data_IF_867088265473
#
_entry.id   IF_867088265473
#
_cell.length_a   1.000
_cell.length_b   1.000
_cell.length_c   1.000
_cell.angle_alpha   90.00
_cell.angle_beta   90.00
_cell.angle_gamma   90.00
#
_symmetry.space_group_name_H-M   'P 1'
#
loop_
_entity.id
_entity.type
_entity.pdbx_description
1 polymer ?
#
# COMPACT_ATOMS: atom_id res chain seq x y z
N UNK A 1 -16.87 -50.64 -56.27
CA UNK A 1 -17.47 -49.83 -55.77
C UNK A 1 -19.07 -49.26 -55.84
N UNK A 2 -20.03 -49.50 -55.24
CA UNK A 2 -21.07 -49.36 -56.03
C UNK A 2 -21.19 -47.52 -55.89
N UNK A 3 -21.84 -46.68 -57.20
CA UNK A 3 -21.54 -45.72 -57.23
C UNK A 3 -22.42 -44.96 -56.08
N UNK A 4 -23.31 -45.64 -55.54
CA UNK A 4 -23.91 -44.64 -54.25
C UNK A 4 -23.24 -45.00 -53.17
N UNK A 5 -22.14 -45.79 -52.41
CA UNK A 5 -21.59 -45.51 -51.69
C UNK A 5 -20.33 -44.74 -51.57
N UNK A 6 -19.62 -43.97 -52.41
CA UNK A 6 -18.82 -43.28 -52.80
C UNK A 6 -19.33 -41.60 -52.74
N UNK A 7 -20.98 -41.50 -53.15
CA UNK A 7 -21.93 -40.41 -53.15
C UNK A 7 -21.77 -40.36 -51.14
N UNK A 8 -22.22 -41.32 -50.66
CA UNK A 8 -22.26 -40.92 -48.78
C UNK A 8 -20.92 -41.11 -48.43
N UNK A 9 -19.81 -41.48 -48.97
CA UNK A 9 -18.12 -41.20 -48.31
C UNK A 9 -18.45 -39.72 -49.17
N UNK A 10 -18.82 -38.90 -49.63
CA UNK A 10 -18.55 -37.60 -50.24
C UNK A 10 -19.46 -36.41 -49.15
N UNK A 11 -20.68 -37.04 -48.73
CA UNK A 11 -21.26 -36.10 -48.16
C UNK A 11 -20.62 -36.32 -46.76
N UNK A 12 -20.44 -37.18 -45.71
CA UNK A 12 -19.82 -37.34 -44.53
C UNK A 12 -18.79 -36.41 -44.93
N UNK A 13 -17.47 -36.59 -45.96
CA UNK A 13 -16.11 -35.49 -45.80
C UNK A 13 -17.13 -34.16 -46.04
N UNK A 14 -18.40 -33.46 -46.88
CA UNK A 14 -18.74 -32.06 -46.86
C UNK A 14 -18.81 -31.79 -45.48
N UNK A 15 -20.49 -32.74 -44.97
CA UNK A 15 -20.24 -32.24 -43.44
C UNK A 15 -19.29 -31.81 -42.76
N UNK A 16 -18.67 -33.35 -42.47
CA UNK A 16 -17.45 -32.86 -41.88
C UNK A 16 -16.20 -31.79 -41.78
N UNK A 17 -15.94 -31.55 -43.25
CA UNK A 17 -15.33 -30.19 -43.56
C UNK A 17 -15.91 -28.93 -42.71
N UNK A 18 -17.52 -28.84 -43.19
CA UNK A 18 -17.56 -27.16 -42.62
C UNK A 18 -17.87 -27.36 -41.02
N UNK A 19 -17.57 -28.53 -40.06
CA UNK A 19 -17.99 -27.90 -38.54
C UNK A 19 -15.93 -28.54 -38.07
N UNK A 20 -15.55 -28.79 -38.96
CA UNK A 20 -14.14 -29.31 -38.13
C UNK A 20 -13.34 -27.92 -37.66
N UNK A 21 -12.99 -27.33 -38.18
CA UNK A 21 -12.65 -26.26 -37.16
C UNK A 21 -13.02 -25.96 -36.10
N UNK A 22 -14.61 -25.92 -35.79
CA UNK A 22 -15.23 -25.25 -34.89
C UNK A 22 -15.31 -26.41 -33.37
N UNK A 23 -14.50 -27.58 -33.96
CA UNK A 23 -14.94 -28.62 -32.96
C UNK A 23 -14.08 -29.43 -32.35
N UNK A 24 -14.25 -29.63 -31.03
CA UNK A 24 -13.00 -30.37 -30.02
C UNK A 24 -12.58 -31.53 -30.72
N UNK A 25 -11.52 -31.94 -30.37
CA UNK A 25 -11.05 -33.63 -30.67
C UNK A 25 -12.31 -34.32 -30.59
N UNK A 26 -12.70 -34.60 -29.15
CA UNK A 26 -13.68 -35.19 -28.69
C UNK A 26 -15.01 -34.93 -29.61
N UNK A 27 -15.64 -33.95 -29.80
CA UNK A 27 -16.66 -33.67 -30.62
C UNK A 27 -16.73 -34.24 -32.30
N UNK A 28 -15.11 -33.78 -32.46
CA UNK A 28 -15.22 -34.15 -33.77
C UNK A 28 -15.11 -36.30 -33.87
N UNK A 29 -14.41 -36.65 -33.20
CA UNK A 29 -14.37 -37.97 -33.06
C UNK A 29 -16.11 -38.92 -32.85
N UNK A 30 -17.36 -37.88 -32.03
CA UNK A 30 -18.27 -38.09 -32.05
C UNK A 30 -19.18 -38.03 -33.00
N UNK A 31 -19.07 -36.62 -33.81
CA UNK A 31 -19.22 -36.82 -35.17
C UNK A 31 -19.37 -38.20 -36.16
N UNK A 32 -17.75 -37.96 -36.49
CA UNK A 32 -17.55 -39.10 -37.30
C UNK A 32 -18.02 -41.12 -36.85
N UNK A 33 -17.91 -40.88 -35.41
CA UNK A 33 -18.72 -42.04 -35.37
C UNK A 33 -20.01 -42.01 -35.32
N UNK A 34 -20.97 -41.07 -35.34
CA UNK A 34 -22.08 -41.39 -35.78
C UNK A 34 -22.54 -41.60 -37.22
N UNK A 35 -21.98 -40.69 -38.18
CA UNK A 35 -22.11 -40.70 -39.33
C UNK A 35 -21.62 -42.57 -39.80
N UNK A 36 -20.26 -43.25 -39.04
CA UNK A 36 -20.31 -44.22 -39.34
C UNK A 36 -21.18 -45.28 -38.76
N UNK A 37 -22.09 -45.21 -38.19
CA UNK A 37 -23.22 -45.85 -37.49
C UNK A 37 -23.96 -45.55 -39.12
N UNK A 38 -24.14 -44.26 -38.77
CA UNK A 38 -25.56 -44.50 -39.92
C UNK A 38 -25.02 -44.82 -41.49
N UNK A 39 -23.68 -45.06 -42.14
CA UNK A 39 -23.10 -45.51 -42.72
C UNK A 39 -23.82 -47.10 -43.20
N UNK A 40 -23.79 -47.57 -41.85
CA UNK A 40 -24.11 -48.74 -41.47
C UNK A 40 -22.52 -49.81 -41.79
N UNK A 41 -22.95 -51.19 -42.83
CA UNK A 41 -21.99 -52.08 -43.38
C UNK A 41 -20.54 -51.18 -43.56
N UNK A 42 -19.70 -51.32 -43.05
CA UNK A 42 -18.50 -50.90 -43.51
C UNK A 42 -17.55 -49.17 -43.41
N UNK A 43 -19.24 -48.47 -42.46
CA UNK A 43 -19.39 -47.31 -41.93
C UNK A 43 -17.54 -46.94 -41.34
N UNK A 44 -17.35 -47.67 -40.17
CA UNK A 44 -15.68 -47.15 -40.04
C UNK A 44 -14.71 -47.17 -41.03
N UNK A 45 -14.75 -47.92 -42.01
CA UNK A 45 -13.13 -47.67 -43.03
C UNK A 45 -13.93 -46.27 -44.05
N UNK A 46 -15.12 -46.04 -44.34
CA UNK A 46 -16.21 -45.26 -44.89
C UNK A 46 -15.49 -43.95 -44.03
N UNK A 47 -16.08 -43.72 -43.16
CA UNK A 47 -16.20 -42.55 -42.49
C UNK A 47 -14.12 -41.99 -42.40
N UNK A 48 -13.42 -43.39 -42.08
CA UNK A 48 -11.90 -42.97 -41.91
C UNK A 48 -11.22 -42.80 -43.46
N UNK A 49 -11.92 -42.23 -44.09
CA UNK A 49 -11.49 -42.03 -45.58
C UNK A 49 -12.00 -40.99 -45.69
N UNK A 50 -13.10 -40.70 -45.59
CA UNK A 50 -14.04 -39.34 -45.94
C UNK A 50 -13.07 -38.41 -45.06
N UNK A 51 -12.85 -38.68 -43.54
CA UNK A 51 -12.44 -37.45 -42.62
C UNK A 51 -10.89 -37.78 -42.26
N UNK A 52 -10.11 -38.97 -42.56
CA UNK A 52 -8.77 -39.10 -42.67
C UNK A 52 -8.97 -39.60 -40.86
N UNK A 53 -9.50 -39.56 -40.38
CA UNK A 53 -9.52 -40.08 -39.05
C UNK A 53 -9.07 -41.75 -38.62
N UNK A 54 -8.13 -42.33 -37.98
CA UNK A 54 -7.61 -43.78 -37.73
C UNK A 54 -8.78 -44.91 -37.56
N UNK A 55 -9.25 -45.79 -38.37
CA UNK A 55 -10.20 -46.54 -37.74
C UNK A 55 -10.17 -46.53 -36.59
N UNK A 56 -9.76 -46.91 -35.49
CA UNK A 56 -9.19 -47.23 -33.93
C UNK A 56 -10.21 -46.24 -33.28
N UNK A 57 -10.21 -44.66 -34.00
CA UNK A 57 -10.62 -43.51 -32.97
C UNK A 57 -12.13 -43.55 -33.63
N UNK A 58 -12.05 -44.05 -34.73
CA UNK A 58 -13.77 -43.91 -35.20
C UNK A 58 -14.18 -45.15 -34.44
N UNK A 59 -13.88 -46.42 -34.05
CA UNK A 59 -14.15 -47.17 -33.51
C UNK A 59 -14.55 -46.90 -32.21
N UNK A 60 -13.86 -46.36 -31.22
CA UNK A 60 -13.92 -45.98 -29.70
C UNK A 60 -14.60 -44.59 -29.59
N UNK A 61 -14.92 -44.00 -30.90
CA UNK A 61 -15.77 -43.09 -30.93
C UNK A 61 -17.43 -43.45 -30.73
N UNK A 62 -17.28 -44.91 -31.79
CA UNK A 62 -18.66 -45.43 -31.70
C UNK A 62 -19.11 -46.43 -30.14
N UNK A 63 -18.05 -46.55 -29.80
CA UNK A 63 -18.53 -47.13 -28.55
C UNK A 63 -18.41 -46.52 -27.22
N UNK A 64 -17.99 -45.15 -27.32
CA UNK A 64 -18.61 -43.68 -27.04
C UNK A 64 -19.87 -43.00 -26.92
N UNK A 65 -20.10 -43.30 -28.22
CA UNK A 65 -21.91 -42.79 -28.58
C UNK A 65 -22.89 -43.96 -28.42
N UNK A 66 -22.96 -45.05 -28.26
CA UNK A 66 -23.72 -46.42 -27.80
C UNK A 66 -23.15 -46.18 -26.11
N UNK A 67 -22.35 -46.09 -25.39
CA UNK A 67 -22.29 -45.80 -23.87
C UNK A 67 -23.36 -44.72 -24.02
N UNK A 68 -23.52 -43.34 -24.57
CA UNK A 68 -24.55 -41.96 -24.34
C UNK A 68 -25.61 -42.64 -24.51
N UNK A 69 -25.95 -43.45 -25.51
CA UNK A 69 -27.10 -43.87 -25.67
C UNK A 69 -28.30 -45.01 -24.90
N UNK A 70 -26.73 -46.11 -24.20
CA UNK A 70 -27.59 -46.39 -23.60
C UNK A 70 -27.24 -45.98 -22.18
N UNK A 71 -27.33 -44.62 -21.43
CA UNK A 71 -27.12 -44.14 -20.60
C UNK A 71 -25.86 -44.64 -19.47
N UNK A 72 -25.23 -45.30 -19.96
CA UNK A 72 -23.02 -45.65 -19.34
C UNK A 72 -22.54 -45.02 -19.72
N UNK A 73 -21.96 -44.15 -19.94
CA UNK A 73 -21.36 -43.32 -20.28
C UNK A 73 -21.06 -42.24 -19.20
N UNK A 74 -19.55 -42.11 -19.07
CA UNK A 74 -19.50 -41.11 -17.85
C UNK A 74 -19.60 -39.94 -18.16
N UNK A 75 -20.30 -38.89 -17.00
CA UNK A 75 -21.32 -37.25 -17.45
C UNK A 75 -19.43 -36.98 -18.00
N UNK A 76 -19.40 -36.32 -19.05
CA UNK A 76 -18.42 -34.94 -19.00
C UNK A 76 -19.46 -33.70 -19.84
N UNK A 77 -18.76 -32.83 -18.80
CA UNK A 77 -19.67 -31.12 -19.03
C UNK A 77 -19.17 -31.30 -20.81
N UNK A 78 -19.97 -30.29 -21.31
CA UNK A 78 -19.71 -30.14 -23.44
C UNK A 78 -18.51 -29.61 -22.83
N UNK A 79 -17.82 -28.89 -22.15
CA UNK A 79 -16.53 -28.14 -22.09
C UNK A 79 -14.83 -28.64 -21.89
N UNK A 80 -15.74 -30.12 -21.65
CA UNK A 80 -14.45 -31.38 -20.87
C UNK A 80 -14.11 -32.05 -22.30
N UNK A 81 -12.85 -32.17 -22.99
CA UNK A 81 -12.29 -33.56 -23.72
C UNK A 81 -11.98 -34.99 -23.31
N UNK A 82 -11.44 -34.95 -22.09
CA UNK A 82 -10.95 -35.69 -21.70
C UNK A 82 -11.37 -35.85 -19.94
N UNK A 83 -11.08 -37.09 -19.89
CA UNK A 83 -11.82 -38.17 -18.54
C UNK A 83 -10.89 -37.61 -17.77
N UNK A 84 -11.49 -37.23 -15.97
CA UNK A 84 -10.74 -36.95 -15.05
C UNK A 84 -9.72 -37.70 -14.76
N UNK A 85 -8.83 -37.15 -14.62
CA UNK A 85 -7.37 -37.64 -14.31
C UNK A 85 -6.46 -37.90 -15.43
N UNK A 86 -7.28 -37.68 -17.02
CA UNK A 86 -5.99 -37.97 -17.70
C UNK A 86 -5.75 -36.74 -18.52
N UNK A 87 -5.32 -35.90 -17.85
CA UNK A 87 -4.56 -34.69 -17.32
C UNK A 87 -2.91 -34.81 -17.03
N UNK A 88 -2.40 -33.62 -17.47
CA UNK A 88 -0.78 -33.79 -16.79
C UNK A 88 -0.60 -33.73 -15.20
N UNK A 89 0.04 -34.92 -14.83
CA UNK A 89 0.09 -34.67 -13.53
C UNK A 89 0.54 -34.57 -12.97
N UNK A 90 0.26 -33.67 -11.48
CA UNK A 90 1.35 -32.47 -10.65
C UNK A 90 2.17 -32.67 -11.08
N UNK A 91 3.40 -31.25 -10.63
CA UNK A 91 4.27 -31.58 -10.38
C UNK A 91 4.49 -32.00 -8.98
N UNK A 92 4.05 -31.39 -8.06
CA UNK A 92 4.19 -32.26 -6.56
C UNK A 92 4.49 -33.94 -6.51
N UNK A 93 3.12 -34.20 -7.76
CA UNK A 93 3.22 -35.90 -7.88
C UNK A 93 4.82 -36.86 -8.41
N UNK A 94 5.09 -35.27 -9.42
CA UNK A 94 6.28 -35.89 -10.20
C UNK A 94 7.75 -35.92 -9.42
N UNK A 95 7.41 -34.94 -8.23
CA UNK A 95 8.42 -34.65 -7.19
C UNK A 95 8.23 -34.46 -5.88
N UNK A 96 8.16 -35.73 -5.34
CA UNK A 96 7.24 -35.92 -3.79
C UNK A 96 8.55 -35.05 -2.65
N UNK A 97 9.80 -34.41 -2.87
CA UNK A 97 10.35 -34.16 -2.08
C UNK A 97 10.12 -32.42 -2.01
N UNK A 98 9.44 -31.97 -3.26
CA UNK A 98 9.46 -30.41 -3.57
C UNK A 98 8.16 -29.87 -2.30
N UNK A 99 7.30 -30.31 -1.74
CA UNK A 99 6.96 -29.95 -0.59
C UNK A 99 7.56 -29.90 0.58
N UNK A 100 8.16 -31.18 1.13
CA UNK A 100 8.87 -30.81 2.16
C UNK A 100 9.94 -30.23 2.27
N UNK A 101 10.97 -29.96 0.91
CA UNK A 101 12.23 -28.59 0.85
C UNK A 101 11.54 -27.39 0.49
N UNK A 102 10.45 -27.26 0.71
CA UNK A 102 9.57 -25.42 0.63
C UNK A 102 9.30 -25.64 1.40
N UNK A 103 9.01 -26.32 3.24
CA UNK A 103 8.54 -26.23 3.86
C UNK A 103 9.85 -26.12 4.74
N UNK A 104 11.28 -26.81 4.64
CA UNK A 104 12.48 -26.35 4.66
C UNK A 104 12.55 -25.18 5.05
N UNK A 105 12.58 -24.79 3.64
CA UNK A 105 13.31 -23.18 3.57
C UNK A 105 12.67 -22.02 4.12
N UNK A 106 10.91 -22.01 4.23
CA UNK A 106 10.23 -21.33 4.77
C UNK A 106 10.30 -21.53 6.48
N UNK A 107 10.48 -23.35 6.91
CA UNK A 107 10.29 -22.84 8.85
C UNK A 107 12.12 -22.63 9.04
N UNK A 108 13.07 -22.86 8.69
CA UNK A 108 14.37 -22.50 9.21
C UNK A 108 14.82 -21.46 8.93
N UNK A 109 14.35 -20.41 8.59
CA UNK A 109 14.20 -19.12 8.11
C UNK A 109 13.13 -18.48 9.22
N UNK A 110 12.03 -18.91 9.50
CA UNK A 110 11.47 -18.57 11.24
C UNK A 110 11.96 -18.71 12.39
N UNK A 111 12.90 -19.68 12.90
CA UNK A 111 13.65 -19.96 13.72
C UNK A 111 15.27 -18.93 14.14
N UNK A 112 15.72 -18.54 13.26
CA UNK A 112 16.93 -17.44 13.11
C UNK A 112 17.77 -18.89 13.32
N UNK A 113 18.04 -19.77 13.16
CA UNK A 113 19.29 -20.74 12.69
C UNK A 113 20.62 -19.94 12.52
N UNK A 114 21.53 -20.03 12.38
CA UNK A 114 22.84 -19.09 11.85
C UNK A 114 23.52 -19.62 10.74
N UNK A 115 23.22 -21.27 10.75
CA UNK A 115 23.52 -22.01 9.69
C UNK A 115 22.99 -22.05 8.54
N UNK A 116 22.11 -21.63 8.47
CA UNK A 116 20.83 -21.18 7.17
C UNK A 116 21.23 -20.47 5.74
N UNK A 117 21.58 -21.27 4.73
CA UNK A 117 21.66 -20.59 3.60
C UNK A 117 21.24 -19.21 3.19
N UNK A 118 20.14 -18.94 3.35
CA UNK A 118 19.71 -17.99 3.73
C UNK A 118 19.23 -17.18 4.62
N UNK A 119 20.24 -16.44 5.10
CA UNK A 119 20.67 -14.87 5.80
C UNK A 119 19.61 -13.90 5.65
N UNK A 120 18.30 -13.62 6.77
CA UNK A 120 18.06 -12.92 7.28
C UNK A 120 17.30 -11.46 5.96
N UNK A 121 17.11 -11.52 4.40
CA UNK A 121 16.56 -10.56 3.70
C UNK A 121 16.09 -11.38 2.61
N UNK A 122 15.34 -12.82 2.64
CA UNK A 122 14.59 -13.30 1.33
C UNK A 122 13.58 -13.82 1.36
N UNK A 123 12.21 -13.11 2.12
CA UNK A 123 11.29 -13.50 1.87
C UNK A 123 9.97 -13.18 0.79
N UNK A 124 10.79 -13.52 -0.21
CA UNK A 124 10.33 -13.21 -2.20
C UNK A 124 10.43 -14.60 -2.56
N UNK A 125 8.93 -14.67 -3.21
CA UNK A 125 9.08 -15.55 -4.18
C UNK A 125 9.61 -16.25 -4.90
N UNK A 126 10.99 -15.16 -5.55
CA UNK A 126 12.11 -15.50 -6.10
C UNK A 126 12.93 -15.42 -5.86
N UNK A 127 13.31 -15.41 -4.46
CA UNK A 127 14.42 -16.05 -3.75
C UNK A 127 14.14 -17.80 -2.89
N UNK A 128 12.59 -17.68 -3.04
CA UNK A 128 12.17 -19.17 -3.00
C UNK A 128 12.60 -20.38 -4.06
N UNK A 129 12.03 -19.59 -5.17
CA UNK A 129 12.55 -20.31 -6.77
C UNK A 129 13.71 -20.59 -6.85
N UNK A 130 14.37 -19.49 -6.49
CA UNK A 130 16.18 -19.78 -6.78
C UNK A 130 16.74 -21.05 -5.96
N UNK A 131 16.32 -20.80 -4.63
CA UNK A 131 16.88 -21.74 -3.80
C UNK A 131 16.39 -23.59 -4.14
N UNK A 132 14.95 -23.62 -4.56
CA UNK A 132 14.27 -24.55 -5.10
C UNK A 132 15.04 -25.58 -5.78
N UNK A 133 15.39 -24.26 -7.51
CA UNK A 133 16.20 -24.64 -8.39
C UNK A 133 17.63 -25.26 -8.21
N UNK A 134 18.52 -24.99 -7.14
CA UNK A 134 19.46 -25.04 -6.79
C UNK A 134 19.56 -26.29 -6.21
N UNK A 135 18.40 -27.05 -5.05
CA UNK A 135 18.07 -28.24 -5.11
C UNK A 135 17.85 -29.13 -5.88
N UNK A 136 17.21 -28.29 -7.20
CA UNK A 136 17.39 -29.58 -8.56
C UNK A 136 15.55 -29.48 -8.80
N UNK A 137 15.06 -28.79 -7.90
CA UNK A 137 13.52 -28.52 -8.14
C UNK A 137 13.15 -28.29 -9.86
N UNK A 138 12.79 -28.46 -10.70
CA UNK A 138 11.88 -27.56 -12.02
C UNK A 138 10.65 -26.96 -11.40
N UNK A 139 10.67 -25.65 -10.78
CA UNK A 139 9.75 -24.90 -10.09
C UNK A 139 9.71 -23.04 -11.15
N UNK A 140 8.64 -22.75 -10.69
CA UNK A 140 8.30 -21.38 -10.94
C UNK A 140 7.78 -20.74 -10.17
N UNK A 141 7.75 -19.50 -10.37
CA UNK A 141 7.15 -18.21 -9.40
C UNK A 141 5.00 -18.30 -8.88
N UNK A 142 4.50 -18.58 -10.21
CA UNK A 142 3.53 -19.04 -10.24
C UNK A 142 2.40 -20.94 -9.22
N UNK A 143 3.98 -21.68 -9.56
CA UNK A 143 3.99 -22.99 -8.62
C UNK A 143 3.86 -22.61 -7.26
N UNK A 144 5.00 -21.79 -6.76
CA UNK A 144 5.20 -22.05 -5.69
C UNK A 144 4.66 -20.89 -4.60
N UNK A 145 4.17 -20.23 -5.46
CA UNK A 145 2.75 -18.77 -4.67
C UNK A 145 1.69 -19.78 -4.42
N UNK A 146 1.03 -20.94 -5.67
CA UNK A 146 -0.02 -21.68 -5.32
C UNK A 146 0.63 -22.58 -3.82
N UNK A 147 1.37 -23.00 -4.05
CA UNK A 147 2.05 -24.16 -2.65
C UNK A 147 1.82 -23.52 -1.42
N UNK A 148 2.42 -22.33 -1.76
CA UNK A 148 2.68 -21.93 -0.16
C UNK A 148 1.10 -21.51 -0.20
N UNK A 149 0.03 -21.09 -0.77
CA UNK A 149 -0.95 -20.75 -0.14
C UNK A 149 -1.86 -22.23 0.43
N UNK A 150 -1.42 -23.43 -0.26
CA UNK A 150 -1.73 -25.15 -0.40
C UNK A 150 -1.73 -25.07 1.14
N UNK A 151 -0.54 -24.69 1.45
CA UNK A 151 0.51 -24.67 2.92
C UNK A 151 0.03 -24.28 4.04
N UNK A 152 -1.14 -22.98 3.84
CA UNK A 152 -1.48 -21.71 4.96
C UNK A 152 -0.48 -20.91 4.77
N UNK A 153 0.45 -20.52 4.32
CA UNK A 153 1.58 -19.19 4.42
C UNK A 153 0.73 -18.27 3.37
N UNK A 154 0.94 -16.83 3.61
CA UNK A 154 0.39 -15.55 3.06
C UNK A 154 1.43 -14.54 3.33
N UNK A 155 1.29 -13.56 2.49
CA UNK A 155 2.12 -12.30 2.96
C UNK A 155 1.67 -11.74 3.62
N UNK A 156 2.56 -11.69 4.63
CA UNK A 156 2.34 -10.90 6.46
C UNK A 156 2.96 -9.57 6.01
N UNK A 157 2.81 -8.76 6.42
CA UNK A 157 3.22 -7.29 6.94
C UNK A 157 3.25 -6.82 8.59
N UNK A 158 4.58 -6.54 9.09
CA UNK A 158 4.51 -6.49 10.48
C UNK A 158 3.44 -5.92 10.81
N UNK A 159 2.55 -6.38 11.60
CA UNK A 159 2.00 -5.61 12.36
C UNK A 159 2.66 -5.25 13.34
N UNK A 160 2.50 -2.96 13.48
CA UNK A 160 2.77 -2.56 14.98
C UNK A 160 1.74 -2.86 16.29
N UNK A 161 1.85 -3.96 16.82
CA UNK A 161 0.60 -4.21 18.36
C UNK A 161 1.77 -4.10 19.39
N UNK A 162 2.57 -3.78 19.39
CA UNK A 162 3.53 -3.89 20.71
C UNK A 162 3.76 -2.40 20.88
N UNK A 163 2.61 -1.79 21.69
CA UNK A 163 3.14 -0.35 22.28
C UNK A 163 3.19 -1.20 23.85
N UNK A 164 4.27 -0.21 24.41
CA UNK A 164 4.50 -0.35 25.78
C UNK A 164 3.28 0.15 26.30
N UNK A 165 3.76 0.44 27.73
CA UNK A 165 2.34 -0.15 29.25
C UNK A 165 1.49 1.46 28.44
N UNK A 166 0.04 0.83 28.49
CA UNK A 166 -1.07 1.52 28.54
C UNK A 166 -0.63 3.10 29.59
N UNK A 167 -1.11 3.82 29.30
CA UNK A 167 -0.76 5.08 30.36
C UNK A 167 -1.99 5.27 30.73
N UNK A 168 -2.69 4.79 31.91
CA UNK A 168 -4.33 4.90 32.30
C UNK A 168 -4.85 5.66 32.20
N UNK A 169 -4.70 6.99 31.93
CA UNK A 169 -5.42 8.29 31.76
C UNK A 169 -5.43 8.46 30.01
N UNK A 170 -5.04 7.60 29.25
CA UNK A 170 -4.69 7.81 27.66
C UNK A 170 -6.54 8.09 27.16
N UNK A 171 -7.10 7.45 27.39
CA UNK A 171 -9.18 7.54 27.60
C UNK A 171 -9.53 8.85 27.63
N UNK A 172 -9.27 8.94 28.88
CA UNK A 172 -9.66 10.23 29.68
C UNK A 172 -8.95 11.85 28.74
N UNK A 173 -7.62 11.50 28.61
CA UNK A 173 -6.64 12.54 27.50
C UNK A 173 -7.49 12.55 26.14
N UNK A 174 -7.75 11.76 25.51
CA UNK A 174 -8.78 11.73 23.82
C UNK A 174 -9.86 12.58 24.63
N UNK A 175 -10.80 12.18 25.40
CA UNK A 175 -11.77 12.67 25.56
C UNK A 175 -11.93 14.36 26.22
N UNK A 176 -10.58 14.58 26.98
CA UNK A 176 -10.68 16.34 26.95
C UNK A 176 -10.23 16.81 25.40
N UNK A 177 -8.97 16.41 25.06
CA UNK A 177 -8.58 16.93 23.58
C UNK A 177 -9.97 17.33 22.56
N UNK A 178 -11.34 16.22 22.32
CA UNK A 178 -12.33 16.02 22.03
C UNK A 178 -12.73 16.82 22.02
N UNK A 179 -13.47 17.32 23.14
CA UNK A 179 -14.45 17.84 23.98
C UNK A 179 -14.02 19.18 23.86
N UNK A 180 -12.24 19.76 24.06
CA UNK A 180 -11.74 20.75 23.76
C UNK A 180 -11.81 21.09 22.62
N UNK A 181 -11.51 20.46 21.12
CA UNK A 181 -11.73 20.28 19.99
C UNK A 181 -12.76 21.09 19.68
N UNK A 182 -13.95 20.41 20.30
CA UNK A 182 -15.71 20.59 20.06
C UNK A 182 -16.04 21.85 20.29
N UNK A 183 -15.86 22.18 21.20
CA UNK A 183 -16.09 23.28 21.78
C UNK A 183 -15.51 25.09 21.00
N UNK A 184 -14.11 24.91 20.29
CA UNK A 184 -13.17 25.63 19.63
C UNK A 184 -14.31 25.58 18.26
N UNK A 185 -14.46 24.21 17.59
CA UNK A 185 -15.45 24.40 15.95
C UNK A 185 -16.45 24.63 16.27
N UNK A 186 -17.35 24.89 17.52
CA UNK A 186 -18.89 24.77 17.96
C UNK A 186 -18.64 25.94 17.38
N UNK A 187 -17.56 27.12 17.94
CA UNK A 187 -17.97 28.95 17.81
C UNK A 187 -17.19 29.44 16.94
N UNK A 188 -16.69 28.49 15.55
CA UNK A 188 -15.89 28.37 14.56
C UNK A 188 -14.57 29.72 14.98
N UNK A 189 -13.79 28.81 15.74
CA UNK A 189 -12.16 29.34 16.25
C UNK A 189 -11.23 28.70 15.73
N UNK A 190 -10.32 28.96 15.27
CA UNK A 190 -9.07 27.64 14.63
C UNK A 190 -9.27 26.76 15.35
N UNK A 191 -8.78 25.49 15.04
CA UNK A 191 -8.65 24.84 15.70
C UNK A 191 -7.24 24.10 14.69
N UNK A 192 -5.98 23.70 15.00
CA UNK A 192 -4.92 22.71 14.04
C UNK A 192 -4.85 21.49 14.92
N UNK A 193 -3.96 20.81 14.27
CA UNK A 193 -3.08 19.66 14.07
C UNK A 193 -2.02 20.05 14.20
N UNK A 194 -0.95 19.56 14.00
CA UNK A 194 0.64 19.63 14.04
C UNK A 194 1.70 18.81 14.08
N UNK A 195 2.25 18.56 13.78
CA UNK A 195 3.56 17.42 13.64
C UNK A 195 4.81 17.61 12.80
N UNK A 196 5.58 17.08 12.85
CA UNK A 196 7.11 16.94 12.10
C UNK A 196 6.53 15.57 11.29
N UNK A 197 6.84 15.56 9.86
CA UNK A 197 7.02 14.38 9.13
C UNK A 197 8.65 14.15 9.53
N UNK A 198 8.77 12.52 9.23
CA UNK A 198 10.27 12.23 9.03
C UNK A 198 10.85 12.91 8.17
N UNK A 199 12.06 12.94 8.34
CA UNK A 199 12.64 13.86 7.31
C UNK A 199 13.38 13.19 6.45
N UNK A 200 13.44 13.81 5.17
CA UNK A 200 13.49 13.09 3.95
C UNK A 200 14.87 13.43 3.44
N UNK A 201 15.51 12.69 2.71
CA UNK A 201 16.59 13.40 1.58
C UNK A 201 16.27 13.48 0.57
N UNK A 202 17.18 14.49 0.19
CA UNK A 202 16.88 15.46 -1.13
C UNK A 202 17.56 15.39 -2.09
N UNK A 203 17.08 14.66 -3.22
CA UNK A 203 18.07 13.70 -4.20
C UNK A 203 17.27 12.47 -5.25
N UNK A 204 17.77 12.33 -5.89
CA UNK A 204 17.76 11.19 -7.17
C UNK A 204 17.38 10.00 -6.06
N UNK A 205 16.79 9.64 -5.13
CA UNK A 205 16.83 8.26 -3.99
C UNK A 205 15.87 7.40 -4.52
N UNK A 206 15.76 6.30 -3.83
CA UNK A 206 14.77 5.29 -4.51
C UNK A 206 13.40 5.36 -3.23
N UNK A 207 12.35 6.10 -3.44
CA UNK A 207 11.01 6.22 -3.41
C UNK A 207 10.21 4.57 -3.01
N UNK A 208 9.85 4.38 -2.17
CA UNK A 208 9.26 3.48 -2.26
C UNK A 208 7.98 3.37 -3.18
N UNK A 209 7.51 2.65 -4.23
CA UNK A 209 6.59 3.14 -4.99
C UNK A 209 6.79 1.87 -6.09
N UNK A 210 5.31 1.85 -7.16
CA UNK A 210 5.22 2.25 -8.79
C UNK A 210 4.38 2.57 -9.33
N UNK A 211 4.89 3.49 -10.44
CA UNK A 211 4.23 4.47 -10.76
C UNK A 211 3.71 3.91 -12.36
N UNK A 212 3.01 4.77 -13.30
CA UNK A 212 3.02 4.29 -14.47
C UNK A 212 3.66 4.98 -15.45
N UNK A 213 4.68 4.50 -16.05
CA UNK A 213 5.60 5.10 -16.60
C UNK A 213 5.16 4.39 -18.75
N UNK A 214 5.85 5.15 -19.48
CA UNK A 214 6.08 4.66 -20.63
C UNK A 214 7.18 3.42 -20.56
N UNK A 215 6.74 2.36 -21.31
CA UNK A 215 7.73 1.25 -21.44
C UNK A 215 8.94 1.58 -21.47
N UNK A 216 9.86 0.95 -21.10
CA UNK A 216 11.17 1.11 -20.77
C UNK A 216 11.89 2.40 -20.37
N UNK A 217 10.74 3.16 -19.76
CA UNK A 217 11.31 4.52 -19.44
C UNK A 217 11.20 4.88 -18.11
N UNK A 218 11.92 3.94 -17.08
CA UNK A 218 12.11 4.01 -15.38
C UNK A 218 12.37 5.40 -15.22
N UNK A 219 12.38 6.12 -14.26
CA UNK A 219 13.13 7.15 -13.60
C UNK A 219 14.09 6.38 -13.00
N UNK A 220 15.34 7.45 -13.65
CA UNK A 220 16.92 6.86 -12.66
C UNK A 220 17.06 7.24 -11.28
N UNK A 221 17.47 6.45 -10.36
CA UNK A 221 17.74 6.89 -9.11
C UNK A 221 19.20 6.40 -9.02
N UNK A 222 19.31 6.88 -7.89
CA UNK A 222 21.12 6.52 -7.24
C UNK A 222 21.16 5.12 -6.44
N UNK A 223 22.01 4.66 -6.97
CA UNK A 223 22.12 3.13 -6.05
C UNK A 223 22.51 3.01 -4.67
N UNK A 224 22.70 4.22 -4.51
CA UNK A 224 23.25 4.30 -2.55
C UNK A 224 22.46 5.89 -2.03
N UNK A 225 22.02 5.29 -0.80
CA UNK A 225 21.47 6.62 -0.32
C UNK A 225 22.29 7.71 0.47
N UNK A 226 23.59 8.03 0.04
CA UNK A 226 24.38 9.16 0.67
C UNK A 226 24.00 10.32 0.79
N UNK A 227 24.07 10.99 1.96
CA UNK A 227 24.00 12.05 1.83
C UNK A 227 24.65 12.74 1.21
N UNK A 228 24.17 14.15 0.17
CA UNK A 228 24.84 14.78 -0.74
C UNK A 228 24.37 16.00 0.45
N UNK A 229 25.97 16.21 0.71
CA UNK A 229 25.99 17.62 1.77
C UNK A 229 25.72 18.86 1.12
N UNK A 230 25.59 18.89 -0.08
CA UNK A 230 25.31 20.14 -0.89
C UNK A 230 23.78 20.19 -1.25
N UNK A 231 23.00 19.08 -0.96
CA UNK A 231 21.98 19.03 -1.24
C UNK A 231 20.69 19.21 0.02
N UNK A 232 21.38 18.54 1.11
CA UNK A 232 20.83 18.35 2.37
C UNK A 232 19.46 17.61 2.48
N UNK A 233 18.66 17.90 3.58
CA UNK A 233 17.61 16.99 4.55
C UNK A 233 16.32 17.86 4.29
N UNK A 234 15.14 17.80 3.61
CA UNK A 234 14.37 18.31 3.93
C UNK A 234 13.19 18.00 5.23
N UNK A 235 13.05 18.81 6.20
CA UNK A 235 11.97 18.43 7.03
C UNK A 235 10.53 19.18 7.12
N UNK A 236 9.72 18.44 6.25
CA UNK A 236 8.22 19.02 6.08
C UNK A 236 7.40 18.95 7.80
N UNK A 237 7.46 20.04 8.07
CA UNK A 237 6.73 20.44 9.15
C UNK A 237 4.94 20.88 8.68
N UNK A 238 4.31 19.92 9.14
CA UNK A 238 2.42 20.18 8.75
C UNK A 238 1.89 21.03 9.86
N UNK A 239 0.96 21.88 9.13
CA UNK A 239 -0.26 22.15 10.10
C UNK A 239 -1.44 21.99 9.37
N UNK A 240 -2.75 21.01 10.26
CA UNK A 240 -4.05 20.64 9.86
C UNK A 240 -4.87 21.49 10.30
N UNK A 241 -5.27 22.26 9.43
CA UNK A 241 -6.90 22.59 10.08
C UNK A 241 -7.89 21.93 10.34
N UNK A 242 -8.72 21.96 11.17
CA UNK A 242 -9.70 20.90 11.42
C UNK A 242 -11.10 21.24 10.79
N UNK A 243 -11.63 22.56 10.76
CA UNK A 243 -12.64 23.27 10.12
C UNK A 243 -12.70 23.41 8.94
N UNK A 244 -11.61 23.57 7.99
CA UNK A 244 -11.63 23.54 6.48
C UNK A 244 -10.92 22.72 5.59
N UNK A 245 -10.77 21.97 6.64
CA UNK A 245 -9.99 21.00 6.05
C UNK A 245 -8.56 21.23 4.97
N UNK A 246 -8.05 22.09 5.58
CA UNK A 246 -6.54 22.61 4.37
C UNK A 246 -5.46 22.75 5.52
N UNK A 247 -4.78 23.01 4.64
CA UNK A 247 -3.36 22.46 5.20
C UNK A 247 -2.14 23.10 4.72
N UNK A 248 -1.08 23.43 5.76
CA UNK A 248 0.06 23.91 5.14
C UNK A 248 0.96 23.24 5.50
N UNK A 249 2.14 23.04 4.33
CA UNK A 249 3.77 22.49 4.91
C UNK A 249 4.42 23.50 4.54
N UNK A 250 5.30 23.47 6.15
CA UNK A 250 6.77 24.05 5.82
C UNK A 250 7.66 23.13 5.47
N UNK A 251 8.19 23.23 4.49
CA UNK A 251 9.85 22.47 4.38
C UNK A 251 10.60 23.10 4.53
N UNK A 252 11.62 22.32 5.94
CA UNK A 252 12.70 23.17 6.67
C UNK A 252 14.38 22.64 5.72
N UNK A 253 15.12 23.40 5.57
CA UNK A 253 16.25 22.84 4.86
C UNK A 253 17.38 22.71 6.25
N UNK A 254 17.05 22.74 7.17
CA UNK A 254 17.83 23.05 8.60
C UNK A 254 17.11 22.14 9.17
N UNK A 255 17.10 22.38 11.34
CA UNK A 255 16.84 21.53 11.70
C UNK A 255 15.63 22.03 12.33
N UNK A 256 14.80 20.88 12.84
CA UNK A 256 13.53 20.35 13.25
C UNK A 256 13.84 21.25 14.77
N UNK A 257 13.49 22.17 15.36
CA UNK A 257 13.63 22.65 16.57
C UNK A 257 12.24 23.30 17.06
N UNK A 258 11.81 23.25 17.93
CA UNK A 258 10.60 24.36 18.57
C UNK A 258 10.25 25.76 17.50
N UNK A 259 12.07 26.28 17.47
CA UNK A 259 11.51 27.64 17.09
C UNK A 259 11.29 27.75 15.51
N UNK A 260 11.81 26.39 14.79
CA UNK A 260 10.96 25.70 13.49
C UNK A 260 9.43 25.67 13.45
N UNK A 261 8.79 25.05 14.69
CA UNK A 261 7.75 23.95 14.63
C UNK A 261 6.46 25.54 14.92
N UNK A 262 7.10 26.42 15.83
CA UNK A 262 6.04 27.62 15.75
C UNK A 262 6.39 28.59 14.73
N UNK A 263 7.37 28.73 13.98
CA UNK A 263 7.75 29.40 12.33
C UNK A 263 6.65 28.69 11.93
N UNK A 264 6.67 27.49 11.92
CA UNK A 264 5.57 27.15 10.56
C UNK A 264 4.24 27.47 11.14
N UNK A 265 3.91 26.99 12.59
CA UNK A 265 2.65 27.76 12.87
C UNK A 265 2.16 29.22 12.19
N UNK A 266 3.19 30.12 12.57
CA UNK A 266 3.03 31.35 12.30
C UNK A 266 3.06 31.77 10.90
N UNK A 267 3.61 31.10 10.14
CA UNK A 267 3.38 31.01 8.42
C UNK A 267 1.97 30.44 8.01
N UNK A 268 1.60 29.58 8.57
CA UNK A 268 0.22 29.46 8.18
C UNK A 268 -0.70 30.56 8.96
N UNK A 269 -0.75 30.91 9.78
CA UNK A 269 -1.50 32.26 10.57
C UNK A 269 -1.22 33.45 8.83
N UNK A 270 -0.03 33.77 8.78
CA UNK A 270 -0.24 34.65 7.61
C UNK A 270 -0.40 34.26 6.71
N UNK A 271 -0.49 33.46 6.16
CA UNK A 271 -0.81 32.69 4.71
C UNK A 271 -2.20 32.18 4.17
N UNK A 272 -2.61 31.61 5.81
CA UNK A 272 -4.00 31.16 5.53
C UNK A 272 -4.88 31.45 6.63
N UNK A 273 -4.35 31.09 8.02
CA UNK A 273 -5.19 31.20 9.07
C UNK A 273 -5.87 32.37 9.62
N UNK A 274 -5.19 34.14 9.32
CA UNK A 274 -5.46 35.43 8.98
C UNK A 274 -6.69 35.59 8.55
N UNK A 275 -6.86 34.90 6.98
CA UNK A 275 -7.83 35.65 6.24
C UNK A 275 -8.91 34.29 6.43
N UNK A 276 -8.76 33.29 7.11
CA UNK A 276 -10.25 32.62 6.72
C UNK A 276 -10.50 32.36 8.68
N UNK A 277 -9.87 33.36 9.27
CA UNK A 277 -10.39 33.58 10.60
C UNK A 277 -10.20 34.74 11.20
N UNK A 278 -10.76 35.95 10.38
CA UNK A 278 -10.62 37.19 10.83
C UNK A 278 -11.07 37.64 12.14
N UNK A 279 -12.07 37.03 12.93
CA UNK A 279 -12.58 37.34 14.16
C UNK A 279 -11.79 36.48 15.14
N UNK A 280 -10.88 35.77 15.03
CA UNK A 280 -10.29 34.59 15.74
C UNK A 280 -10.02 35.05 17.32
N UNK A 281 -10.30 34.74 18.44
CA UNK A 281 -10.23 35.37 19.68
C UNK A 281 -9.41 34.18 20.40
N UNK A 282 -9.39 33.01 19.81
CA UNK A 282 -8.35 32.23 20.37
C UNK A 282 -8.41 30.69 19.41
N UNK A 283 -6.97 30.44 19.86
CA UNK A 283 -6.34 28.73 19.04
C UNK A 283 -6.21 27.83 19.86
N UNK A 284 -6.96 26.75 19.03
CA UNK A 284 -6.40 24.95 19.71
C UNK A 284 -5.30 24.38 18.88
N UNK A 285 -4.52 23.73 19.46
CA UNK A 285 -3.48 23.40 18.75
C UNK A 285 -3.30 22.32 19.68
N UNK A 286 -3.25 20.85 18.92
CA UNK A 286 -2.69 19.03 18.94
C UNK A 286 -1.62 19.10 18.53
N UNK A 287 -1.24 18.79 19.74
CA UNK A 287 0.11 18.14 18.88
C UNK A 287 0.90 16.86 19.53
N UNK A 288 1.62 16.11 18.93
CA UNK A 288 2.67 14.86 19.92
C UNK A 288 2.76 15.40 20.46
N UNK A 289 3.27 14.73 21.57
CA UNK A 289 3.90 14.81 23.10
C UNK A 289 5.72 14.66 23.05
N UNK A 290 6.25 14.31 22.01
CA UNK A 290 7.68 14.48 21.44
C UNK A 290 8.27 15.32 20.15
N UNK A 291 10.00 15.57 20.01
CA UNK A 291 10.13 16.05 18.85
C UNK A 291 10.43 17.66 19.47
N UNK A 292 10.64 18.90 18.22
CA UNK A 292 9.89 19.70 18.34
C UNK A 292 8.90 20.88 18.55
N UNK A 293 8.27 19.79 18.97
CA UNK A 293 6.64 20.81 19.61
C UNK A 293 6.58 19.41 21.11
N UNK A 294 7.25 19.14 21.66
CA UNK A 294 7.34 18.28 22.62
C UNK A 294 6.81 19.02 23.97
N UNK A 295 5.91 18.35 24.69
CA UNK A 295 5.70 19.72 25.84
C UNK A 295 6.41 19.93 27.14
N UNK A 296 7.92 19.16 26.93
CA UNK A 296 8.70 19.18 27.97
C UNK A 296 9.53 20.21 27.40
N UNK A 297 9.57 20.61 26.16
CA UNK A 297 10.35 21.22 25.30
C UNK A 297 10.24 23.01 26.05
N UNK A 298 11.23 23.89 26.54
CA UNK A 298 11.32 25.00 27.15
C UNK A 298 10.84 25.91 25.96
N UNK A 299 11.97 25.68 25.11
CA UNK A 299 11.86 26.34 23.43
C UNK A 299 10.64 26.67 22.92
N UNK A 300 9.90 25.41 22.89
CA UNK A 300 8.44 25.68 22.04
C UNK A 300 7.60 26.23 23.07
N UNK A 301 7.64 26.59 24.51
CA UNK A 301 6.89 27.49 25.15
C UNK A 301 7.15 28.46 24.88
N UNK A 302 8.51 29.06 25.08
CA UNK A 302 9.02 30.26 25.13
C UNK A 302 8.62 31.16 23.22
N UNK A 303 8.81 30.43 22.54
CA UNK A 303 8.17 30.76 20.86
C UNK A 303 7.01 30.95 20.44
N UNK A 304 6.37 29.99 21.34
CA UNK A 304 4.77 30.03 21.33
C UNK A 304 4.52 31.63 22.02
N UNK A 305 4.62 31.95 23.42
CA UNK A 305 4.89 32.75 23.78
C UNK A 305 4.81 34.59 22.93
N UNK A 306 6.04 34.39 22.03
CA UNK A 306 6.49 35.46 21.17
C UNK A 306 4.94 35.28 20.19
N UNK A 307 4.45 34.41 19.25
CA UNK A 307 3.37 33.72 18.46
C UNK A 307 2.34 34.35 19.35
N UNK A 308 1.91 34.14 20.34
CA UNK A 308 0.98 34.79 21.43
C UNK A 308 0.92 36.21 21.35
N UNK A 309 2.07 36.83 21.60
CA UNK A 309 1.98 38.08 21.73
C UNK A 309 1.81 38.80 20.22
N UNK A 310 2.47 38.13 19.34
CA UNK A 310 2.02 38.40 18.09
C UNK A 310 0.42 38.45 17.71
N UNK A 311 0.03 37.42 17.92
CA UNK A 311 -1.42 37.14 16.96
C UNK A 311 -2.23 37.89 17.93
N UNK A 312 -2.04 38.68 19.43
CA UNK A 312 -2.86 39.24 20.38
C UNK A 312 -4.17 38.73 21.17
N UNK A 313 -4.47 36.61 21.05
CA UNK A 313 -5.08 36.26 21.76
C UNK A 313 -4.35 34.67 22.17
N UNK A 314 -4.94 34.23 23.25
CA UNK A 314 -4.52 33.20 23.62
C UNK A 314 -4.31 31.91 22.64
N UNK A 315 -3.59 31.38 23.03
CA UNK A 315 -3.04 29.39 22.26
C UNK A 315 -3.33 28.40 23.11
N UNK A 316 -4.29 27.76 23.09
CA UNK A 316 -4.12 26.30 23.60
C UNK A 316 -3.86 25.42 23.35
N UNK A 317 -2.65 24.23 24.03
CA UNK A 317 -1.92 23.27 23.09
C UNK A 317 -2.34 22.35 24.27
N UNK A 318 -2.85 20.94 23.35
CA UNK A 318 -2.59 19.84 24.21
C UNK A 318 -2.07 18.80 23.58
N UNK A 319 -1.64 18.02 24.29
CA UNK A 319 -0.69 17.32 23.81
C UNK A 319 -0.93 15.83 23.89
N UNK A 320 -1.21 14.68 22.84
CA UNK A 320 -1.13 13.20 23.10
C UNK A 320 -0.50 13.04 23.72
N UNK A 321 -1.10 11.49 23.96
CA UNK A 321 -0.25 10.90 25.18
C UNK A 321 0.63 9.99 24.60
N UNK A 322 1.97 9.78 25.38
CA UNK A 322 2.96 9.12 24.70
C UNK A 322 2.91 7.80 23.70
N UNK A 323 3.36 7.42 22.95
CA UNK A 323 3.05 6.02 22.10
C UNK A 323 1.81 6.43 21.04
N UNK A 324 1.24 7.42 21.46
CA UNK A 324 -0.39 8.08 20.55
C UNK A 324 -0.34 8.49 19.20
N UNK A 325 1.03 9.07 18.60
CA UNK A 325 1.48 9.92 17.43
C UNK A 325 0.37 9.04 16.25
N UNK A 326 0.04 8.15 15.71
CA UNK A 326 -0.98 7.39 15.16
C UNK A 326 -2.42 8.06 14.75
N UNK A 327 -2.52 8.33 16.36
CA UNK A 327 -3.93 8.76 16.48
C UNK A 327 -3.85 10.30 15.79
N UNK A 328 -2.87 11.35 16.11
CA UNK A 328 -3.13 12.59 15.99
C UNK A 328 -3.48 12.79 13.91
N UNK A 329 -4.50 13.55 14.10
CA UNK A 329 -5.35 13.81 12.92
C UNK A 329 -4.46 14.02 11.87
N UNK A 330 -3.42 15.10 11.39
CA UNK A 330 -2.42 15.17 10.91
C UNK A 330 -1.50 14.06 10.25
N UNK A 331 -1.32 12.85 10.67
CA UNK A 331 -0.87 11.86 10.37
C UNK A 331 -1.85 10.90 9.21
N UNK A 332 -3.14 10.62 9.82
CA UNK A 332 -4.03 9.94 8.57
C UNK A 332 -4.40 11.30 7.73
N UNK A 333 -4.62 12.26 7.68
CA UNK A 333 -5.65 13.26 6.96
C UNK A 333 -4.64 14.12 6.45
N UNK A 334 -3.36 14.62 6.52
CA UNK A 334 -2.39 14.87 5.45
C UNK A 334 -1.12 13.83 5.16
N UNK A 335 -0.14 13.57 6.19
CA UNK A 335 0.65 13.04 5.75
C UNK A 335 0.59 11.37 5.48
N UNK A 336 -0.53 10.84 5.51
CA UNK A 336 -0.58 9.39 4.63
C UNK A 336 -0.96 9.79 3.34
N UNK A 337 -1.76 10.79 2.91
CA UNK A 337 -1.54 11.49 1.50
C UNK A 337 -0.37 11.68 0.84
N UNK A 338 0.73 12.48 1.38
CA UNK A 338 1.49 13.57 1.16
C UNK A 338 2.60 11.66 0.87
N UNK A 339 2.56 11.14 1.83
CA UNK A 339 3.12 9.76 1.58
C UNK A 339 2.33 9.04 0.52
N UNK A 340 1.38 8.48 -0.14
CA UNK A 340 1.08 8.36 -1.45
C UNK A 340 1.09 9.06 -2.36
N UNK A 341 1.11 10.37 -2.52
CA UNK A 341 1.53 11.09 -3.68
C UNK A 341 3.02 10.84 -3.94
N UNK A 342 4.04 10.75 -3.03
CA UNK A 342 5.34 10.45 -3.13
C UNK A 342 5.23 9.25 -3.79
N UNK A 343 4.78 8.24 -3.84
CA UNK A 343 5.36 7.01 -4.28
C UNK A 343 6.03 6.79 -5.66
N UNK A 344 6.77 6.47 -5.55
CA UNK A 344 7.90 5.85 -6.31
C UNK A 344 8.48 7.32 -7.59
N UNK A 345 8.45 8.60 -6.79
CA UNK A 345 8.93 9.49 -7.63
C UNK A 345 9.89 10.08 -6.55
N UNK A 346 11.18 10.54 -7.14
CA UNK A 346 12.44 10.73 -6.45
C UNK A 346 12.07 12.51 -5.91
N UNK A 347 12.55 12.79 -4.91
CA UNK A 347 12.67 13.90 -4.25
C UNK A 347 13.52 14.46 -4.96
N UNK A 348 14.20 14.88 -6.01
CA UNK A 348 15.28 15.52 -6.42
C UNK A 348 15.77 16.85 -5.91
N UNK A 349 14.58 17.90 -5.90
CA UNK A 349 14.75 19.25 -4.95
C UNK A 349 13.91 19.59 -3.78
N UNK A 350 14.12 20.47 -3.40
CA UNK A 350 13.11 21.08 -2.32
C UNK A 350 11.61 21.62 -2.71
N UNK A 351 11.80 22.10 -4.37
CA UNK A 351 11.10 22.57 -4.74
C UNK A 351 9.87 21.58 -5.23
N UNK A 352 10.41 20.65 -5.90
CA UNK A 352 10.12 19.04 -6.40
C UNK A 352 8.97 18.78 -4.76
N UNK A 353 9.54 18.76 -3.86
CA UNK A 353 9.02 18.31 -2.39
C UNK A 353 7.95 18.75 -2.39
N UNK A 354 8.01 20.76 -2.33
CA UNK A 354 6.80 21.29 -2.38
C UNK A 354 5.91 21.09 -3.28
N UNK A 355 6.11 21.30 -4.45
CA UNK A 355 4.76 20.74 -5.82
C UNK A 355 4.38 19.51 -5.43
N UNK A 356 5.62 18.73 -4.97
CA UNK A 356 4.34 17.41 -4.64
C UNK A 356 3.62 17.20 -3.23
N UNK A 357 3.88 18.16 -2.60
CA UNK A 357 2.90 18.53 -1.47
C UNK A 357 1.82 19.52 -1.59
N UNK A 358 2.33 20.23 -2.40
CA UNK A 358 1.19 21.44 -2.81
C UNK A 358 -0.07 20.70 -3.88
N UNK A 359 0.62 19.55 -4.23
CA UNK A 359 -0.26 18.89 -5.11
C UNK A 359 -1.24 17.21 -4.40
N UNK A 360 -1.02 17.07 -3.40
CA UNK A 360 -1.55 16.16 -2.76
C UNK A 360 -3.41 16.76 -2.46
N UNK A 361 -4.16 16.29 -3.04
CA UNK A 361 -5.82 16.50 -3.07
C UNK A 361 -6.29 14.91 -2.62
N UNK A 362 -7.54 15.38 -1.79
CA UNK A 362 -8.31 13.98 -1.89
C UNK A 362 -9.61 14.49 -2.39
N UNK A 363 -10.51 13.34 -2.72
CA UNK A 363 -12.15 12.95 -2.88
C UNK A 363 -12.50 14.16 -2.39
N UNK A 364 -12.25 14.20 -0.28
CA UNK A 364 -13.13 15.11 0.28
C UNK A 364 -12.66 16.34 -0.02
N UNK A 365 -12.03 16.73 -0.71
CA UNK A 365 -11.35 18.06 -1.00
C UNK A 365 -10.74 18.62 -0.15
N UNK A 366 -9.43 18.02 0.71
CA UNK A 366 -8.16 18.51 0.90
C UNK A 366 -7.09 19.55 0.25
N UNK A 367 -7.11 20.42 0.76
CA UNK A 367 -6.10 21.79 -0.33
C UNK A 367 -5.15 21.73 0.82
N UNK A 368 -3.58 21.35 0.59
CA UNK A 368 -2.48 21.55 0.39
C UNK A 368 -2.05 22.15 0.13
N UNK A 369 -1.45 23.44 1.17
CA UNK A 369 -0.13 24.74 0.40
C UNK A 369 1.44 24.57 1.17
N UNK A 370 2.33 24.62 0.21
CA UNK A 370 3.60 24.57 0.91
C UNK A 370 4.86 25.28 0.24
N UNK A 371 5.81 25.52 1.54
CA UNK A 371 6.60 26.45 1.03
C UNK A 371 7.90 26.24 1.75
N UNK A 372 9.02 26.21 0.69
CA UNK A 372 10.24 26.01 1.63
C UNK A 372 10.46 27.32 2.53
N UNK A 373 11.26 26.76 4.08
CA UNK A 373 11.75 27.48 4.99
C UNK A 373 13.39 27.52 4.61
N UNK A 374 13.85 28.59 3.94
CA UNK A 374 15.32 29.03 3.91
C UNK A 374 16.08 29.14 5.15
N UNK A 375 15.34 29.52 6.43
CA UNK A 375 15.94 30.09 7.82
C UNK A 375 17.05 28.39 7.92
N UNK A 376 17.68 29.15 9.39
CA UNK A 376 18.77 28.09 9.65
C UNK A 376 17.53 28.24 11.04
N UNK A 377 17.98 26.87 11.98
CA UNK A 377 17.56 26.97 13.18
C UNK A 377 18.50 26.40 13.92
N UNK A 378 19.16 27.00 15.16
CA UNK A 378 20.30 26.51 15.80
C UNK A 378 19.70 25.11 16.63
N UNK A 379 20.81 24.25 16.57
CA UNK A 379 20.65 23.06 17.70
C UNK A 379 21.32 23.54 19.32
N UNK A 380 20.29 22.98 20.14
CA UNK A 380 21.01 22.82 21.75
C UNK A 380 20.79 24.39 22.14
N UNK A 381 19.92 25.58 21.74
CA UNK A 381 18.98 26.84 22.31
C UNK A 381 19.00 26.47 23.65
N UNK A 382 19.30 26.44 24.64
CA UNK A 382 18.98 26.30 26.05
C UNK A 382 18.20 28.09 26.19
N UNK A 383 17.28 27.27 27.04
CA UNK A 383 16.05 28.33 27.80
C UNK A 383 16.16 28.86 29.29
N UNK A 384 16.63 29.99 29.42
CA UNK A 384 17.07 30.04 31.15
C UNK A 384 15.77 29.96 31.87
N UNK A 385 15.93 29.79 33.11
CA UNK A 385 14.78 29.56 33.93
C UNK A 385 14.04 31.52 33.69
N UNK A 386 14.90 32.14 33.83
CA UNK A 386 14.64 33.69 33.77
C UNK A 386 13.61 33.80 32.63
N UNK A 387 14.03 33.09 31.23
CA UNK A 387 13.37 33.30 29.99
C UNK A 387 12.14 32.22 29.83
N UNK A 388 11.88 31.28 30.46
CA UNK A 388 11.21 30.58 30.94
C UNK A 388 9.84 31.15 31.76
N UNK A 389 10.28 32.12 33.12
CA UNK A 389 9.13 32.53 33.69
C UNK A 389 8.61 34.09 33.06
N UNK A 390 9.07 34.51 32.21
CA UNK A 390 8.17 35.02 30.95
C UNK A 390 7.59 34.84 30.38
N UNK A 391 7.07 33.48 30.24
CA UNK A 391 5.91 32.44 29.71
C UNK A 391 4.42 32.75 30.22
N UNK A 392 3.67 33.47 29.60
CA UNK A 392 2.58 33.83 30.69
C UNK A 392 1.69 32.54 30.49
N UNK A 393 1.73 31.67 30.86
CA UNK A 393 1.43 29.56 30.62
C UNK A 393 0.36 29.60 31.88
N UNK A 394 -0.81 29.35 31.69
CA UNK A 394 -1.62 28.70 32.62
C UNK A 394 -2.08 27.51 32.41
N UNK A 395 -1.48 26.11 33.30
CA UNK A 395 -1.81 24.97 33.10
C UNK A 395 -2.92 24.40 33.39
N UNK A 396 -3.75 23.17 32.96
CA UNK A 396 -5.01 22.79 33.13
C UNK A 396 -5.32 22.08 33.87
N UNK A 397 -6.13 22.12 35.22
CA UNK A 397 -6.42 21.19 35.87
C UNK A 397 -5.82 19.79 35.75
N UNK A 398 -6.80 19.36 33.98
CA UNK A 398 -6.40 18.16 34.37
C UNK A 398 -4.83 18.16 33.35
N UNK A 399 -3.57 17.29 33.53
CA UNK A 399 -2.64 16.89 32.44
C UNK A 399 -2.34 18.39 32.61
N UNK A 400 -2.08 19.37 33.31
CA UNK A 400 -1.94 20.69 33.37
C UNK A 400 -0.19 20.25 32.70
N UNK A 401 0.56 19.34 32.21
CA UNK A 401 1.81 19.34 31.92
C UNK A 401 1.46 19.18 29.81
N UNK A 402 0.33 18.79 29.51
CA UNK A 402 -0.19 18.07 28.45
C UNK A 402 -1.18 18.70 28.17
N UNK A 403 -1.53 19.56 29.04
CA UNK A 403 -2.82 20.35 28.07
C UNK A 403 -2.98 21.94 28.98
N UNK A 404 -2.33 23.19 28.29
CA UNK A 404 -1.77 24.28 29.47
C UNK A 404 -2.12 25.36 28.08
N UNK A 405 -2.52 26.46 28.46
CA UNK A 405 -3.17 27.90 27.27
C UNK A 405 -2.07 28.67 27.73
N UNK A 406 -1.37 29.75 26.65
CA UNK A 406 -0.44 31.00 26.43
C UNK A 406 -1.10 31.88 26.11
N UNK A 407 -0.83 32.76 26.75
CA UNK A 407 -1.97 33.97 27.40
C UNK A 407 -1.19 35.24 26.36
N UNK A 408 -1.50 36.35 25.77
CA UNK A 408 -0.49 37.38 25.99
C UNK A 408 -0.07 38.32 26.70
N UNK A 409 1.33 38.42 26.96
CA UNK A 409 2.17 39.00 28.28
C UNK A 409 1.49 40.83 28.22
N UNK A 410 1.30 41.22 26.94
CA UNK A 410 0.65 42.46 26.86
C UNK A 410 -1.27 42.82 26.76
N UNK A 411 -2.03 42.68 27.35
CA UNK A 411 -3.66 42.92 27.46
C UNK A 411 -3.79 43.48 25.95
N UNK A 412 -4.50 42.94 25.01
CA UNK A 412 -5.46 43.58 23.94
C UNK A 412 -6.29 44.61 24.70
#
# INVERSE_FOLDING_TARGET
MTKERSRRESEIRDRYGKIKGSLTERARRLFVANEAIAFGYGGIVAASRATGMAPSVVGRGIAEVRAIENGTASHLPPTRSRRPGAGRKKATEKDPRLIPDLKKLVESTTRGDPESPLLWTARSQRNLVEALKKQGHQTSMKMVSRLLKELGYSLQANRKRLEGAQHPDRNAQFEHINETLRRQLETNEPAISVDTKKRELVGPYKNGGRELSGKEDPVDVNVHDFVDDEKGRATPYGIYDLQKNEAWVSVGVSHDTGEFAVQSIRTWWSEMGASRYPNATSLVITADGGGSNGYRLRLWKLELQKLVDDLRFPITVCHLPPGTSKWNKIEHRLFSFITQNWRGKPLVTHQVIVNLIAATTTTTGLLVKSRVDSRTYAKGRRVSDKDLALVNLDPNVFHGEWNYTIHPTVPT
#
